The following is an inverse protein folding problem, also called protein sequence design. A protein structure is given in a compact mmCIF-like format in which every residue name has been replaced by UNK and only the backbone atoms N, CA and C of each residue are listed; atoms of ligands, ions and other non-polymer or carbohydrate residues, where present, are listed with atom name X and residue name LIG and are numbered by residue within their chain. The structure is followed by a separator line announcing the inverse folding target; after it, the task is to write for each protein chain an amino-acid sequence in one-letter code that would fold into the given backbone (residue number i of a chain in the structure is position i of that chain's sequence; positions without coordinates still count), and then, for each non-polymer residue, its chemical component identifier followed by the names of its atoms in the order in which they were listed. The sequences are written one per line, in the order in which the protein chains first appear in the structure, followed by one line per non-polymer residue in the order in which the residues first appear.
data_IF_927236197924
#
_entry.id   IF_927236197924
#
_cell.length_a   1.000
_cell.length_b   1.000
_cell.length_c   1.000
_cell.angle_alpha   90.00
_cell.angle_beta   90.00
_cell.angle_gamma   90.00
#
_symmetry.space_group_name_H-M   'P 1'
#
loop_
_entity.id
_entity.type
_entity.pdbx_description
1 polymer ?
#
# COMPACT_ATOMS: atom_id res chain seq x y z
N UNK A 1 -14.00 -0.31 76.27
CA UNK A 1 -13.36 -1.55 75.14
C UNK A 1 -14.49 -1.69 74.14
N UNK A 2 -15.93 -1.32 73.96
CA UNK A 2 -16.75 -2.48 72.70
C UNK A 2 -16.93 -1.08 71.87
N UNK A 3 -16.54 -0.11 71.69
CA UNK A 3 -16.81 0.73 70.50
C UNK A 3 -15.82 0.70 69.53
N UNK A 4 -14.69 0.53 69.53
CA UNK A 4 -13.59 0.37 68.53
C UNK A 4 -13.61 -0.80 67.48
N UNK A 5 -14.09 -1.49 67.97
CA UNK A 5 -14.42 -2.29 66.87
C UNK A 5 -15.71 -2.59 65.54
N UNK A 6 -16.88 -1.81 65.67
CA UNK A 6 -18.09 -1.31 64.49
C UNK A 6 -17.09 0.04 63.70
N UNK A 7 -16.20 0.77 64.50
CA UNK A 7 -15.92 1.89 63.56
C UNK A 7 -14.70 1.58 62.95
N UNK A 8 -13.65 0.41 63.48
CA UNK A 8 -12.86 -0.12 62.91
C UNK A 8 -13.69 -0.71 61.15
N UNK A 9 -14.85 -1.30 61.50
CA UNK A 9 -15.36 -2.56 60.52
C UNK A 9 -15.77 -1.32 59.43
N UNK A 10 -16.65 -0.18 59.85
CA UNK A 10 -16.94 1.18 59.22
C UNK A 10 -15.80 1.53 58.49
N UNK A 11 -15.27 1.30 58.58
CA UNK A 11 -14.10 2.12 58.15
C UNK A 11 -12.88 1.00 57.07
N UNK A 12 -13.46 0.02 57.36
CA UNK A 12 -12.85 -1.25 56.73
C UNK A 12 -13.61 -1.14 55.24
N UNK A 13 -14.73 -1.36 55.19
CA UNK A 13 -16.59 -1.54 54.50
C UNK A 13 -16.14 0.21 53.58
N UNK A 14 -15.67 1.19 54.06
CA UNK A 14 -15.63 2.26 53.66
C UNK A 14 -14.22 2.41 52.58
N UNK A 15 -13.41 1.44 52.98
CA UNK A 15 -12.02 1.57 51.92
C UNK A 15 -12.20 0.58 51.11
N UNK A 16 -13.36 -0.27 50.99
CA UNK A 16 -13.47 -1.11 50.17
C UNK A 16 -14.75 -0.47 48.92
N UNK A 17 -15.40 0.70 49.30
CA UNK A 17 -16.10 1.33 48.45
C UNK A 17 -15.34 2.31 47.18
N UNK A 18 -14.09 1.81 46.93
CA UNK A 18 -13.80 2.79 45.99
C UNK A 18 -13.48 1.93 44.56
N UNK A 19 -13.06 2.68 43.69
CA UNK A 19 -13.18 2.38 42.04
C UNK A 19 -12.53 3.36 41.53
N UNK A 20 -11.17 2.73 41.11
CA UNK A 20 -10.97 3.65 40.27
C UNK A 20 -10.95 3.63 38.54
N UNK A 21 -10.88 4.48 37.85
CA UNK A 21 -11.14 4.81 36.35
C UNK A 21 -9.38 5.18 35.75
N UNK A 22 -8.61 4.22 34.94
CA UNK A 22 -7.71 4.53 34.61
C UNK A 22 -7.42 5.14 33.82
N UNK A 23 -6.14 6.26 33.18
CA UNK A 23 -6.04 7.12 32.14
C UNK A 23 -6.21 6.53 30.59
N UNK A 24 -7.26 7.67 30.20
CA UNK A 24 -7.64 6.72 28.65
C UNK A 24 -8.61 5.78 28.81
N UNK A 25 -9.50 5.39 29.95
CA UNK A 25 -10.43 4.98 29.83
C UNK A 25 -11.41 6.30 30.97
N UNK A 26 -13.04 5.35 30.43
CA UNK A 26 -14.00 6.36 30.91
C UNK A 26 -15.33 5.66 31.84
N UNK A 27 -15.68 5.93 33.36
CA UNK A 27 -16.47 5.01 33.69
C UNK A 27 -18.25 5.60 33.39
N UNK A 28 -19.03 4.49 33.33
CA UNK A 28 -20.47 4.71 33.53
C UNK A 28 -20.72 4.33 34.85
N UNK A 29 -21.64 5.19 34.94
CA UNK A 29 -22.16 5.19 36.89
C UNK A 29 -23.46 4.64 36.29
N UNK A 30 -23.57 3.63 37.43
CA UNK A 30 -25.08 3.00 37.53
C UNK A 30 -25.46 3.09 38.97
N UNK A 31 -26.90 3.55 39.20
CA UNK A 31 -27.25 3.70 40.40
C UNK A 31 -28.23 3.31 40.50
N UNK A 32 -29.05 1.89 41.10
CA UNK A 32 -29.96 1.17 41.37
C UNK A 32 -30.37 0.85 39.83
N UNK A 33 -29.96 0.66 38.74
CA UNK A 33 -29.88 0.16 37.51
C UNK A 33 -29.95 1.39 37.18
N UNK A 34 -30.23 2.48 37.28
CA UNK A 34 -29.85 3.28 36.04
C UNK A 34 -29.07 4.03 35.95
N UNK A 35 -28.22 4.04 34.61
CA UNK A 35 -27.30 4.76 34.08
C UNK A 35 -27.51 5.59 34.01
N UNK A 36 -26.30 6.84 34.24
CA UNK A 36 -25.77 7.79 34.52
C UNK A 36 -25.96 8.46 33.21
N UNK A 37 -26.26 9.65 32.48
CA UNK A 37 -25.89 9.76 31.20
C UNK A 37 -24.88 10.60 30.85
N UNK A 38 -24.06 11.37 31.89
CA UNK A 38 -22.48 11.72 32.12
C UNK A 38 -21.69 10.33 32.59
N UNK A 39 -20.39 10.74 31.13
CA UNK A 39 -19.08 9.61 31.23
C UNK A 39 -18.07 10.57 32.24
N UNK A 40 -18.05 9.19 33.60
CA UNK A 40 -16.92 9.95 33.94
C UNK A 40 -15.17 9.51 33.61
N UNK A 41 -15.01 11.18 33.98
CA UNK A 41 -13.40 11.21 33.70
C UNK A 41 -12.39 10.62 34.26
N UNK A 42 -11.62 9.85 34.33
CA UNK A 42 -10.05 9.58 34.69
C UNK A 42 -9.96 10.04 36.22
N UNK A 43 -10.10 8.61 37.50
CA UNK A 43 -10.02 9.36 38.77
C UNK A 43 -10.59 8.46 39.63
N UNK A 44 -10.55 8.41 40.88
CA UNK A 44 -11.38 7.80 41.98
C UNK A 44 -12.63 7.96 42.41
N UNK A 45 -13.66 7.04 42.30
CA UNK A 45 -14.65 7.12 42.52
C UNK A 45 -15.69 6.10 43.46
N UNK A 46 -16.36 6.75 44.54
CA UNK A 46 -16.75 6.36 46.01
C UNK A 46 -18.13 5.14 45.45
N UNK A 47 -18.34 4.15 45.37
CA UNK A 47 -19.20 3.25 44.56
C UNK A 47 -20.26 2.53 46.02
N UNK A 48 -20.59 2.79 46.79
CA UNK A 48 -21.37 2.04 48.29
C UNK A 48 -22.11 1.95 47.55
N UNK A 49 -23.19 2.79 47.18
CA UNK A 49 -25.04 2.56 46.26
C UNK A 49 -24.56 2.60 44.53
N UNK A 50 -23.51 2.84 44.48
CA UNK A 50 -23.66 2.35 42.82
C UNK A 50 -22.19 1.81 42.10
N UNK A 51 -22.39 1.39 41.04
CA UNK A 51 -21.66 0.71 40.35
C UNK A 51 -21.24 1.69 39.69
N UNK A 52 -19.91 1.40 38.78
CA UNK A 52 -18.99 2.41 38.00
C UNK A 52 -18.23 1.00 37.16
N UNK A 53 -18.59 0.96 35.94
CA UNK A 53 -17.99 -0.03 35.09
C UNK A 53 -17.43 0.91 34.50
N UNK A 54 -15.92 0.18 33.82
CA UNK A 54 -15.00 0.97 33.42
C UNK A 54 -14.44 0.73 31.97
N UNK A 55 -15.17 1.88 31.13
CA UNK A 55 -14.78 1.25 29.45
C UNK A 55 -13.60 2.08 28.21
N UNK A 56 -13.09 1.09 27.97
CA UNK A 56 -11.69 1.86 27.10
C UNK A 56 -12.13 2.99 26.09
N UNK A 57 -11.50 3.82 26.04
CA UNK A 57 -11.34 5.40 25.09
C UNK A 57 -10.33 5.28 23.93
N UNK A 58 -9.34 4.43 24.23
CA UNK A 58 -8.06 3.94 23.81
C UNK A 58 -8.41 4.05 22.24
N UNK A 59 -7.49 3.77 21.37
CA UNK A 59 -7.77 3.00 20.27
C UNK A 59 -7.84 1.60 20.92
N UNK A 60 -8.21 0.82 19.82
CA UNK A 60 -8.90 -0.54 19.91
C UNK A 60 -8.53 -1.49 18.49
N UNK A 61 -8.07 -2.81 18.37
CA UNK A 61 -8.19 -3.08 17.40
C UNK A 61 -8.65 -4.64 17.17
N UNK A 62 -9.40 -4.79 16.23
CA UNK A 62 -9.49 -6.18 15.88
C UNK A 62 -9.13 -7.10 14.68
N UNK A 63 -9.13 -8.14 14.64
CA UNK A 63 -8.85 -9.00 13.42
C UNK A 63 -9.84 -9.63 12.47
N UNK A 64 -10.26 -9.29 11.37
CA UNK A 64 -11.32 -9.90 10.54
C UNK A 64 -10.22 -11.03 9.75
N UNK A 65 -10.47 -12.69 10.12
CA UNK A 65 -9.62 -13.02 9.55
C UNK A 65 -10.98 -14.39 8.57
N UNK A 66 -10.19 -14.33 7.79
CA UNK A 66 -10.50 -15.84 6.79
C UNK A 66 -11.97 -15.51 6.02
N UNK A 67 -12.05 -14.26 5.55
CA UNK A 67 -12.95 -13.80 4.33
C UNK A 67 -13.00 -13.83 2.90
N UNK A 68 -14.12 -14.70 2.58
CA UNK A 68 -14.42 -14.63 1.03
C UNK A 68 -14.92 -14.02 0.68
N UNK A 69 -14.53 -12.82 0.33
CA UNK A 69 -15.71 -12.03 -0.23
C UNK A 69 -15.47 -11.55 -1.59
N UNK A 70 -16.57 -11.27 -2.52
CA UNK A 70 -16.76 -11.74 -4.29
C UNK A 70 -16.13 -9.81 -4.70
N UNK A 71 -15.09 -9.81 -5.74
CA UNK A 71 -14.91 -8.79 -5.81
C UNK A 71 -16.07 -8.22 -7.31
N UNK A 72 -15.61 -7.11 -7.94
CA UNK A 72 -16.82 -6.46 -9.18
C UNK A 72 -16.54 -7.47 -10.06
N UNK A 73 -15.38 -8.33 -10.72
CA UNK A 73 -15.24 -9.45 -11.73
C UNK A 73 -15.71 -10.71 -11.63
N UNK A 74 -16.90 -10.39 -10.04
CA UNK A 74 -17.81 -11.86 -9.52
C UNK A 74 -16.46 -12.60 -9.35
N UNK A 75 -15.04 -12.41 -9.22
CA UNK A 75 -14.18 -13.41 -8.93
C UNK A 75 -13.85 -13.44 -6.91
N UNK A 76 -14.08 -14.89 -6.79
CA UNK A 76 -14.12 -15.18 -4.83
C UNK A 76 -12.87 -15.02 -4.84
N UNK A 77 -12.77 -14.02 -3.73
CA UNK A 77 -11.36 -14.02 -2.89
C UNK A 77 -11.31 -15.55 -1.87
N UNK A 78 -10.40 -16.01 -1.73
CA UNK A 78 -9.96 -17.24 -0.89
C UNK A 78 -9.69 -16.92 0.36
N UNK A 79 -8.60 -15.78 0.99
CA UNK A 79 -8.51 -15.40 2.02
C UNK A 79 -8.13 -14.02 2.27
N UNK A 80 -9.11 -13.14 3.23
CA UNK A 80 -8.99 -11.55 2.93
C UNK A 80 -8.94 -11.05 4.72
N UNK A 81 -7.73 -11.14 5.09
CA UNK A 81 -7.30 -10.33 6.53
C UNK A 81 -7.49 -9.16 6.65
N UNK A 82 -7.95 -8.28 7.49
CA UNK A 82 -8.14 -7.03 7.79
C UNK A 82 -7.63 -6.35 9.14
N UNK A 83 -6.95 -5.89 9.32
CA UNK A 83 -7.16 -5.20 10.88
C UNK A 83 -7.54 -3.82 10.94
N UNK A 84 -8.75 -3.29 11.76
CA UNK A 84 -9.07 -2.31 11.78
C UNK A 84 -8.86 -1.77 13.51
N UNK A 85 -8.70 -0.55 13.37
CA UNK A 85 -8.11 0.15 14.63
C UNK A 85 -9.23 1.26 14.85
N UNK A 86 -9.85 1.21 16.16
CA UNK A 86 -10.87 2.25 16.11
C UNK A 86 -11.01 2.91 17.86
N UNK A 87 -11.62 4.08 17.79
CA UNK A 87 -11.79 4.34 19.01
C UNK A 87 -13.37 4.86 19.48
N UNK A 88 -13.73 4.55 20.51
CA UNK A 88 -15.23 5.41 21.09
C UNK A 88 -14.93 7.16 21.86
N UNK A 89 -15.75 7.43 21.88
CA UNK A 89 -15.63 8.95 22.09
C UNK A 89 -16.52 8.89 23.46
N UNK A 90 -15.25 9.06 24.26
CA UNK A 90 -15.90 9.06 25.75
C UNK A 90 -17.07 9.63 26.29
N UNK A 91 -17.68 10.94 25.48
CA UNK A 91 -19.23 11.48 26.21
C UNK A 91 -20.18 10.40 25.34
N UNK A 92 -19.88 9.70 24.10
CA UNK A 92 -20.56 8.97 23.81
C UNK A 92 -21.47 7.36 24.46
N UNK A 93 -20.30 7.18 25.52
CA UNK A 93 -20.23 5.49 26.28
C UNK A 93 -21.58 5.37 27.16
N UNK A 94 -21.86 6.34 27.45
CA UNK A 94 -23.36 6.03 28.51
C UNK A 94 -24.15 5.64 27.82
N UNK A 95 -24.75 6.45 26.78
CA UNK A 95 -25.70 6.77 26.12
C UNK A 95 -25.46 5.00 24.66
N UNK A 96 -24.15 4.92 24.42
CA UNK A 96 -23.95 3.38 24.00
C UNK A 96 -23.93 2.34 24.77
N UNK A 97 -24.13 2.58 26.06
CA UNK A 97 -24.04 1.46 27.08
C UNK A 97 -25.61 1.20 26.91
N UNK A 98 -26.20 2.04 27.22
CA UNK A 98 -27.89 1.80 27.32
C UNK A 98 -28.93 1.25 26.29
N UNK A 99 -27.72 1.21 25.01
CA UNK A 99 -28.58 1.37 23.70
C UNK A 99 -27.96 -0.41 23.31
N UNK A 100 -26.59 -0.79 23.70
CA UNK A 100 -25.73 -1.85 23.66
C UNK A 100 -25.10 -2.80 25.00
N UNK A 101 -25.81 -2.91 25.98
CA UNK A 101 -25.91 -3.16 27.37
C UNK A 101 -25.31 -4.57 27.11
N UNK A 102 -26.04 -5.62 26.08
CA UNK A 102 -25.21 -7.06 25.93
C UNK A 102 -24.56 -7.16 25.39
N UNK A 103 -23.64 -6.39 24.49
CA UNK A 103 -22.68 -5.89 23.34
C UNK A 103 -21.12 -5.45 24.05
N UNK A 104 -20.57 -6.14 25.26
CA UNK A 104 -19.86 -5.60 25.93
C UNK A 104 -18.60 -6.60 25.47
N UNK A 105 -17.50 -6.52 25.97
CA UNK A 105 -16.04 -7.32 26.07
C UNK A 105 -15.40 -6.69 26.51
N UNK A 106 -14.36 -7.57 26.80
CA UNK A 106 -13.40 -7.37 28.11
C UNK A 106 -12.24 -7.62 26.53
N UNK A 107 -11.63 -5.85 27.13
CA UNK A 107 -10.61 -5.53 26.57
C UNK A 107 -9.13 -6.93 26.08
N UNK A 108 -9.22 -7.08 27.52
CA UNK A 108 -8.19 -8.64 27.36
C UNK A 108 -8.68 -9.90 26.53
N UNK A 109 -9.63 -9.81 26.08
CA UNK A 109 -10.15 -11.12 25.65
C UNK A 109 -10.00 -11.03 24.25
N UNK A 110 -9.80 -9.76 23.52
CA UNK A 110 -9.81 -9.38 22.72
C UNK A 110 -8.21 -9.41 21.98
N UNK A 111 -7.18 -9.14 23.14
CA UNK A 111 -5.72 -8.48 22.58
C UNK A 111 -5.37 -10.09 23.34
N UNK A 112 -4.25 -10.60 23.25
CA UNK A 112 -3.91 -12.10 23.75
C UNK A 112 -2.64 -11.37 24.69
N UNK A 113 -2.35 -10.44 24.92
CA UNK A 113 -1.73 -9.42 26.28
C UNK A 113 -2.48 -8.98 27.55
N UNK A 114 -2.56 -10.15 28.44
CA UNK A 114 -3.24 -10.09 29.16
C UNK A 114 -2.96 -8.65 30.18
N UNK A 115 -3.88 -8.31 30.79
CA UNK A 115 -3.68 -6.87 31.56
C UNK A 115 -4.78 -6.22 32.11
N UNK A 116 -5.43 -5.71 31.18
CA UNK A 116 -6.50 -4.62 31.08
C UNK A 116 -7.82 -5.04 31.70
N UNK A 117 -8.41 -4.61 32.63
CA UNK A 117 -9.56 -4.79 33.06
C UNK A 117 -10.87 -3.89 32.34
N UNK A 118 -10.73 -2.51 31.33
CA UNK A 118 -10.90 -2.41 30.81
C UNK A 118 -12.30 -2.73 29.62
N UNK A 119 -13.15 -2.51 29.69
CA UNK A 119 -14.54 -3.47 28.70
C UNK A 119 -14.58 -2.09 27.34
N UNK A 120 -14.62 -3.14 26.40
CA UNK A 120 -15.06 -2.41 24.96
C UNK A 120 -16.75 -2.42 24.24
N UNK A 121 -16.95 -1.53 24.49
CA UNK A 121 -17.90 -1.39 24.49
C UNK A 121 -19.15 -1.96 22.89
N UNK A 122 -19.59 -2.31 22.33
CA UNK A 122 -20.66 -2.42 20.54
C UNK A 122 -19.78 -2.79 20.15
N UNK A 123 -18.64 -4.22 20.62
CA UNK A 123 -17.55 -5.03 19.78
C UNK A 123 -18.12 -5.31 18.70
N UNK A 124 -19.18 -6.59 18.82
CA UNK A 124 -20.08 -7.02 17.69
C UNK A 124 -20.60 -6.82 16.98
N UNK A 125 -21.32 -5.55 17.17
CA UNK A 125 -21.75 -4.54 16.15
C UNK A 125 -20.39 -3.73 15.40
N UNK A 126 -20.06 -3.49 15.52
CA UNK A 126 -18.86 -2.86 15.15
C UNK A 126 -17.86 -3.91 14.21
N UNK A 127 -17.68 -5.14 14.48
CA UNK A 127 -16.87 -6.05 14.02
C UNK A 127 -17.71 -6.78 12.69
N UNK A 128 -19.27 -6.60 13.15
CA UNK A 128 -20.06 -6.97 12.00
C UNK A 128 -20.67 -6.27 10.83
N UNK A 129 -20.51 -4.33 11.13
CA UNK A 129 -20.49 -3.54 10.64
C UNK A 129 -19.29 -3.26 9.55
N UNK A 130 -18.09 -3.71 9.78
CA UNK A 130 -16.96 -3.88 9.30
C UNK A 130 -16.88 -4.72 8.46
N UNK A 131 -17.34 -6.07 8.88
CA UNK A 131 -17.58 -7.31 7.99
C UNK A 131 -17.71 -7.14 6.50
N UNK A 132 -19.16 -6.08 6.70
CA UNK A 132 -19.48 -5.50 5.69
C UNK A 132 -19.85 -4.97 4.71
N UNK A 133 -18.66 -3.48 5.54
CA UNK A 133 -18.26 -2.37 4.89
C UNK A 133 -16.85 -2.94 3.84
N UNK A 134 -16.36 -4.26 4.59
CA UNK A 134 -15.01 -5.05 3.50
C UNK A 134 -15.46 -5.48 2.43
N UNK A 135 -17.11 -6.61 2.92
CA UNK A 135 -17.80 -7.22 1.52
C UNK A 135 -18.24 -6.01 0.57
N UNK A 136 -19.00 -4.75 1.04
CA UNK A 136 -18.74 -4.14 0.01
C UNK A 136 -18.06 -3.05 -0.73
N UNK A 137 -16.68 -3.12 -0.18
CA UNK A 137 -15.47 -2.39 -0.90
C UNK A 137 -14.48 -3.63 -1.64
N UNK A 138 -14.74 -4.41 -1.18
CA UNK A 138 -13.79 -5.40 -2.13
C UNK A 138 -15.07 -5.31 -3.25
N UNK A 139 -16.35 -5.25 -3.49
CA UNK A 139 -17.36 -5.85 -4.41
C UNK A 139 -17.16 -4.21 -5.25
N UNK A 140 -16.35 -3.48 -5.16
CA UNK A 140 -16.23 -2.18 -5.98
C UNK A 140 -14.86 -2.50 -6.87
N UNK A 141 -14.07 -3.32 -6.35
CA UNK A 141 -12.94 -3.28 -6.69
C UNK A 141 -12.52 -4.53 -7.69
N UNK A 142 -11.67 -4.44 -9.06
CA UNK A 142 -11.10 -5.93 -9.67
C UNK A 142 -10.46 -6.90 -8.47
N UNK A 143 -10.63 -7.76 -8.66
CA UNK A 143 -9.50 -8.82 -7.91
C UNK A 143 -8.50 -8.82 -9.03
N UNK A 144 -8.01 -8.59 -9.67
CA UNK A 144 -7.07 -8.79 -10.73
C UNK A 144 -5.77 -7.51 -10.40
N UNK A 145 -6.32 -6.46 -10.15
CA UNK A 145 -5.55 -5.47 -10.13
C UNK A 145 -5.59 -4.85 -8.13
N UNK A 146 -6.63 -5.32 -7.19
CA UNK A 146 -6.56 -5.31 -5.88
C UNK A 146 -5.55 -5.69 -5.40
N UNK A 147 -4.37 -6.41 -5.42
CA UNK A 147 -3.10 -6.11 -5.02
C UNK A 147 -2.29 -5.13 -5.11
N UNK A 148 -2.55 -4.28 -5.83
CA UNK A 148 -2.06 -2.97 -5.81
C UNK A 148 -1.93 -1.90 -5.57
N UNK A 149 -3.87 -1.53 -4.93
CA UNK A 149 -4.86 -1.12 -5.10
C UNK A 149 -5.32 -1.06 -3.88
N UNK A 150 -4.62 -1.60 -2.57
CA UNK A 150 -4.27 -1.92 -1.18
C UNK A 150 -4.68 -1.00 -0.25
N UNK A 151 -4.56 0.68 -0.64
CA UNK A 151 -4.44 1.87 0.08
C UNK A 151 -5.92 2.13 -0.40
N UNK A 152 -6.36 1.79 -1.60
CA UNK A 152 -7.71 2.20 -1.74
C UNK A 152 -8.67 1.54 -1.04
N UNK A 153 -8.35 0.08 -1.24
CA UNK A 153 -9.21 -0.85 -0.87
C UNK A 153 -9.56 -0.32 1.23
N UNK A 154 -8.49 -0.11 1.82
CA UNK A 154 -8.16 0.07 2.80
C UNK A 154 -9.21 1.76 3.35
N UNK A 155 -9.02 2.68 2.80
CA UNK A 155 -9.85 3.73 2.52
C UNK A 155 -11.38 4.08 2.55
N UNK A 156 -11.55 2.58 1.34
CA UNK A 156 -13.16 2.30 0.75
C UNK A 156 -13.60 1.77 2.30
N UNK A 157 -13.03 1.04 2.99
CA UNK A 157 -13.53 0.31 4.19
C UNK A 157 -13.47 1.18 5.09
N UNK A 158 -11.98 2.27 5.07
CA UNK A 158 -12.36 2.85 6.72
C UNK A 158 -14.19 3.94 6.51
N UNK A 159 -14.05 4.44 4.97
CA UNK A 159 -14.87 5.27 4.82
C UNK A 159 -16.02 4.70 4.80
N UNK A 160 -16.97 4.07 4.36
CA UNK A 160 -17.85 2.86 4.32
C UNK A 160 -18.34 2.66 5.50
N UNK A 161 -17.15 2.01 6.73
CA UNK A 161 -17.71 1.58 8.09
C UNK A 161 -17.79 2.94 8.55
N UNK A 162 -16.97 3.80 8.22
CA UNK A 162 -17.30 5.33 9.13
C UNK A 162 -18.94 5.97 9.43
N UNK A 163 -19.00 5.74 7.90
CA UNK A 163 -20.47 5.89 6.94
C UNK A 163 -21.86 5.43 8.17
N UNK A 164 -21.70 4.17 7.69
CA UNK A 164 -22.47 3.11 8.69
C UNK A 164 -22.58 3.08 10.32
N UNK A 165 -21.34 3.45 10.49
CA UNK A 165 -21.62 3.75 12.57
C UNK A 165 -22.23 4.56 12.76
N UNK A 166 -21.78 6.40 12.07
CA UNK A 166 -22.22 7.44 12.08
C UNK A 166 -23.63 7.09 11.71
N UNK A 167 -24.49 6.99 10.54
CA UNK A 167 -25.88 6.42 10.60
C UNK A 167 -26.59 5.99 11.56
N UNK A 168 -25.84 5.16 12.60
CA UNK A 168 -26.91 4.33 13.69
C UNK A 168 -26.18 5.44 15.02
N UNK A 169 -25.20 5.57 15.23
CA UNK A 169 -24.54 6.19 16.41
C UNK A 169 -23.80 7.57 16.53
N UNK A 170 -24.08 8.56 15.29
CA UNK A 170 -23.45 9.83 15.03
C UNK A 170 -22.37 10.42 15.79
N UNK A 171 -21.10 9.94 15.63
CA UNK A 171 -19.71 10.46 16.00
C UNK A 171 -19.59 9.84 17.37
N UNK A 172 -19.90 8.40 17.67
CA UNK A 172 -19.45 7.79 18.94
C UNK A 172 -18.59 6.99 18.50
N UNK A 173 -18.61 6.42 17.17
CA UNK A 173 -17.15 5.74 16.68
C UNK A 173 -16.32 6.70 16.02
N UNK A 174 -14.80 6.53 15.72
CA UNK A 174 -14.29 6.88 14.94
C UNK A 174 -13.14 5.16 14.61
N UNK A 175 -13.18 5.70 13.14
CA UNK A 175 -12.27 4.60 12.52
C UNK A 175 -11.34 5.34 12.32
N UNK A 176 -9.90 4.88 12.82
CA UNK A 176 -8.70 5.34 12.98
C UNK A 176 -7.74 5.16 11.70
N UNK A 177 -7.72 3.67 11.37
CA UNK A 177 -6.98 3.00 10.77
C UNK A 177 -7.43 1.43 10.22
N UNK A 178 -7.45 1.20 8.70
CA UNK A 178 -7.55 0.10 8.12
C UNK A 178 -6.43 -0.67 7.90
N UNK A 179 -5.82 -1.62 8.14
CA UNK A 179 -5.04 -2.33 7.38
C UNK A 179 -4.85 -3.62 6.79
N UNK A 180 -5.05 -3.28 4.95
CA UNK A 180 -5.24 -4.65 4.72
C UNK A 180 -3.48 -5.73 4.52
N UNK A 181 -4.03 -6.85 5.74
CA UNK A 181 -2.66 -7.92 5.94
C UNK A 181 -2.62 -8.61 4.63
N UNK A 182 -3.94 -9.45 4.83
CA UNK A 182 -3.87 -10.68 3.40
C UNK A 182 -4.86 -10.45 2.47
N UNK A 183 -4.47 -10.78 1.18
CA UNK A 183 -5.24 -10.47 0.32
C UNK A 183 -4.96 -11.91 -0.82
N UNK A 184 -5.71 -12.68 -0.47
CA UNK A 184 -5.50 -14.30 -1.20
C UNK A 184 -6.14 -14.15 -2.47
N UNK A 185 -6.00 -14.73 -3.49
CA UNK A 185 -6.90 -14.82 -4.64
C UNK A 185 -7.12 -16.62 -4.72
N UNK A 186 -7.76 -17.04 -5.95
CA UNK A 186 -7.80 -18.14 -6.13
C UNK A 186 -6.23 -18.45 -7.38
N UNK A 187 -5.96 -19.75 -6.99
CA UNK A 187 -4.14 -19.79 -7.42
C UNK A 187 -4.57 -19.73 -8.94
N UNK A 188 -6.07 -20.21 -9.64
CA UNK A 188 -6.19 -19.89 -10.92
C UNK A 188 -5.87 -18.65 -11.55
N UNK A 189 -6.42 -17.63 -10.72
CA UNK A 189 -6.51 -16.53 -10.84
C UNK A 189 -4.74 -15.87 -11.07
N UNK A 190 -3.96 -15.82 -10.19
CA UNK A 190 -2.90 -15.69 -9.54
C UNK A 190 -2.08 -16.16 -10.90
N UNK A 191 -2.08 -17.53 -11.34
CA UNK A 191 -1.85 -17.56 -12.31
C UNK A 191 -1.92 -16.75 -13.92
N UNK A 192 -3.55 -16.59 -14.10
CA UNK A 192 -3.86 -15.31 -15.05
C UNK A 192 -2.95 -13.64 -14.46
N UNK A 193 -3.25 -13.18 -13.64
CA UNK A 193 -2.65 -11.97 -13.40
C UNK A 193 -1.20 -12.30 -13.67
N UNK A 194 -0.65 -13.45 -12.78
CA UNK A 194 1.00 -13.25 -13.65
C UNK A 194 1.60 -13.63 -15.04
N UNK A 195 0.38 -14.00 -15.85
CA UNK A 195 0.68 -14.56 -17.21
C UNK A 195 0.03 -13.23 -18.14
N UNK A 196 -0.38 -12.12 -17.29
CA UNK A 196 -1.05 -11.28 -18.15
C UNK A 196 0.27 -9.95 -17.58
N UNK A 197 0.66 -9.97 -16.83
CA UNK A 197 2.01 -9.49 -16.31
C UNK A 197 3.54 -9.35 -17.23
N UNK A 198 3.52 -10.94 -17.18
CA UNK A 198 4.77 -11.60 -18.14
C UNK A 198 4.59 -10.88 -19.51
N UNK A 199 2.81 -10.66 -19.84
CA UNK A 199 2.51 -10.29 -21.38
C UNK A 199 2.68 -9.23 -21.36
N UNK A 200 2.40 -7.81 -20.50
CA UNK A 200 2.57 -6.66 -20.37
C UNK A 200 4.05 -6.49 -20.57
N UNK A 201 4.96 -6.78 -19.96
CA UNK A 201 6.50 -6.74 -19.62
C UNK A 201 7.16 -7.08 -21.12
N UNK A 202 6.39 -8.02 -21.75
CA UNK A 202 6.55 -8.63 -23.35
C UNK A 202 6.36 -7.40 -23.99
N UNK A 203 5.28 -6.91 -24.05
CA UNK A 203 5.11 -5.65 -24.67
C UNK A 203 5.56 -4.57 -24.78
N UNK A 204 6.05 -3.91 -23.30
CA UNK A 204 6.78 -3.13 -23.14
C UNK A 204 8.18 -2.86 -23.50
N UNK A 205 9.20 -4.32 -23.29
CA UNK A 205 10.00 -4.52 -23.72
C UNK A 205 10.38 -4.17 -25.52
N UNK A 206 9.72 -5.31 -26.33
CA UNK A 206 9.08 -4.70 -27.60
C UNK A 206 9.06 -3.38 -27.93
N UNK A 207 8.19 -2.79 -27.15
CA UNK A 207 8.09 -1.07 -26.97
C UNK A 207 9.31 -0.51 -27.59
N UNK A 208 9.91 -0.59 -26.61
CA UNK A 208 11.57 -0.08 -25.99
C UNK A 208 12.24 -0.49 -27.13
N UNK A 209 12.18 -1.66 -27.97
CA UNK A 209 13.42 -2.04 -28.82
C UNK A 209 12.91 -1.81 -30.46
N UNK A 210 11.57 -1.39 -30.53
CA UNK A 210 11.10 -0.63 -31.54
C UNK A 210 11.64 1.16 -31.77
N UNK A 211 11.59 1.61 -30.21
CA UNK A 211 11.55 2.88 -30.09
C UNK A 211 13.08 2.95 -30.31
N UNK A 212 13.85 2.14 -29.86
CA UNK A 212 15.73 1.93 -30.06
C UNK A 212 16.00 1.45 -31.22
N UNK A 213 15.07 0.64 -32.30
CA UNK A 213 15.78 0.78 -33.83
C UNK A 213 15.55 1.86 -34.68
N UNK A 214 14.06 2.51 -34.40
CA UNK A 214 13.65 3.89 -34.83
C UNK A 214 14.86 5.00 -34.27
N UNK A 215 15.16 5.36 -33.37
CA UNK A 215 16.34 5.96 -33.17
C UNK A 215 17.67 5.97 -33.80
N UNK A 216 17.68 4.93 -33.56
CA UNK A 216 19.00 4.37 -34.82
C UNK A 216 18.93 4.21 -35.87
N UNK A 217 17.72 4.00 -36.42
CA UNK A 217 17.49 4.08 -37.99
C UNK A 217 17.78 6.10 -38.00
N UNK A 218 16.78 7.06 -37.24
CA UNK A 218 17.28 8.05 -37.41
C UNK A 218 18.64 9.01 -37.09
N UNK A 219 19.46 8.57 -36.07
CA UNK A 219 20.82 8.40 -36.05
C UNK A 219 21.82 8.35 -37.28
N UNK A 220 21.56 7.27 -38.43
CA UNK A 220 21.96 6.39 -39.24
C UNK A 220 21.52 7.73 -40.46
N UNK A 221 20.33 7.86 -40.71
CA UNK A 221 19.74 8.98 -41.43
C UNK A 221 20.85 10.52 -41.21
N UNK A 222 20.43 10.78 -40.03
CA UNK A 222 21.41 12.23 -39.78
C UNK A 222 22.95 12.28 -40.11
N UNK A 223 23.33 10.64 -40.08
CA UNK A 223 24.81 10.80 -39.94
C UNK A 223 25.00 10.67 -41.47
N UNK A 224 24.63 10.36 -42.54
CA UNK A 224 24.17 10.19 -43.91
C UNK A 224 24.10 11.32 -44.50
N UNK A 225 23.17 12.04 -44.48
CA UNK A 225 22.58 13.28 -44.63
C UNK A 225 24.05 14.40 -44.17
N UNK A 226 24.50 14.39 -43.20
CA UNK A 226 26.07 15.35 -42.15
C UNK A 226 27.12 14.84 -43.62
N UNK A 227 27.43 13.56 -43.57
CA UNK A 227 28.60 13.14 -44.35
C UNK A 227 28.42 13.67 -46.20
N UNK A 228 26.52 13.22 -46.64
CA UNK A 228 26.98 14.06 -48.09
C UNK A 228 26.90 15.49 -48.13
N UNK A 229 26.23 15.80 -46.98
CA UNK A 229 26.52 17.46 -46.99
C UNK A 229 28.07 18.00 -47.04
N UNK A 230 28.93 17.21 -45.80
CA UNK A 230 30.14 17.21 -46.11
C UNK A 230 31.24 17.20 -47.30
N UNK A 231 30.51 15.95 -48.10
CA UNK A 231 31.22 16.05 -49.34
C UNK A 231 30.62 16.53 -50.16
N UNK A 232 29.44 17.20 -50.59
CA UNK A 232 28.80 18.36 -51.28
C UNK A 232 29.69 19.51 -51.11
N UNK A 233 29.96 20.30 -49.92
CA UNK A 233 31.40 21.38 -49.39
C UNK A 233 32.01 21.09 -50.16
N UNK A 234 32.94 19.55 -49.67
CA UNK A 234 34.09 19.43 -50.33
C UNK A 234 34.54 19.85 -51.79
N UNK A 235 33.54 18.66 -52.40
CA UNK A 235 33.44 18.83 -54.21
C UNK A 235 33.31 20.47 -54.34
N UNK A 236 32.41 21.39 -53.75
CA UNK A 236 32.38 22.28 -54.17
C UNK A 236 33.17 23.29 -54.03
N UNK A 237 34.19 23.17 -52.90
CA UNK A 237 35.25 23.84 -52.27
C UNK A 237 36.56 23.49 -53.24
N UNK A 238 36.79 22.28 -53.83
CA UNK A 238 37.78 21.82 -54.68
C UNK A 238 38.05 22.07 -56.03
N UNK A 239 39.60 23.17 -56.02
CA UNK A 239 40.16 23.50 -56.80
C UNK A 239 40.78 22.17 -57.60
N UNK A 240 40.90 22.35 -59.12
CA UNK A 240 41.49 20.90 -60.20
C UNK A 240 42.49 20.11 -60.07
N UNK A 241 43.79 21.37 -58.52
CA UNK A 241 45.01 20.76 -58.44
C UNK A 241 45.06 20.33 -57.12
N UNK A 242 43.37 20.44 -55.90
CA UNK A 242 43.33 20.27 -54.56
C UNK A 242 42.55 18.37 -54.89
N UNK A 243 41.83 18.59 -56.20
CA UNK A 243 41.36 17.31 -56.32
C UNK A 243 42.31 16.27 -56.64
N UNK A 244 43.10 16.57 -57.27
CA UNK A 244 44.31 15.26 -57.78
C UNK A 244 45.21 15.18 -56.27
N UNK A 245 45.35 15.92 -55.81
CA UNK A 245 46.24 15.62 -54.45
C UNK A 245 45.31 15.15 -53.80
N UNK A 246 43.56 15.10 -53.32
CA UNK A 246 43.18 14.57 -52.14
C UNK A 246 42.77 12.80 -53.41
N UNK A 247 42.82 12.65 -54.48
CA UNK A 247 43.14 11.71 -55.17
C UNK A 247 44.12 10.72 -55.03
N UNK A 248 44.84 11.85 -54.50
CA UNK A 248 46.53 10.70 -54.48
C UNK A 248 46.49 10.27 -52.80
N UNK A 249 45.82 10.98 -51.72
CA UNK A 249 46.04 10.61 -50.80
C UNK A 249 45.17 9.41 -50.45
N UNK A 250 43.63 9.82 -50.88
CA UNK A 250 42.68 7.90 -50.93
C UNK A 250 43.34 7.14 -51.67
N UNK A 251 44.07 7.60 -52.75
CA UNK A 251 44.96 6.46 -53.09
C UNK A 251 45.98 5.54 -52.34
N UNK A 252 46.39 6.64 -51.47
CA UNK A 252 47.76 6.14 -50.39
C UNK A 252 46.88 5.26 -49.35
N UNK A 253 46.17 5.99 -48.81
CA UNK A 253 45.34 5.75 -47.45
C UNK A 253 44.70 3.95 -48.04
N UNK A 254 43.83 3.75 -49.09
CA UNK A 254 43.73 2.34 -49.52
C UNK A 254 44.26 1.39 -49.99
N UNK A 255 45.65 1.84 -49.82
CA UNK A 255 47.26 0.91 -50.61
C UNK A 255 47.36 0.82 -48.99
N UNK A 256 47.67 1.86 -48.21
CA UNK A 256 48.00 1.38 -46.49
C UNK A 256 46.98 0.31 -45.93
N UNK A 257 45.83 0.74 -46.11
CA UNK A 257 45.27 -0.20 -45.36
C UNK A 257 44.92 -1.75 -45.73
N UNK A 258 44.79 -1.80 -47.49
CA UNK A 258 45.09 -2.85 -47.82
C UNK A 258 46.57 -3.78 -47.26
N UNK A 259 47.40 -2.87 -46.94
CA UNK A 259 48.60 -3.32 -47.03
C UNK A 259 48.85 -3.79 -45.21
N UNK A 260 48.24 -3.22 -44.65
CA UNK A 260 47.72 -3.30 -43.33
C UNK A 260 47.33 -4.82 -43.02
N UNK A 261 46.58 -5.50 -43.88
CA UNK A 261 46.01 -6.88 -44.08
C UNK A 261 47.57 -8.24 -43.99
N UNK A 262 47.38 -8.86 -43.32
CA UNK A 262 48.82 -9.52 -42.92
C UNK A 262 49.01 -10.31 -44.28
N UNK A 263 49.41 -10.43 -45.17
CA UNK A 263 50.17 -11.22 -46.24
C UNK A 263 49.97 -10.59 -47.53
N UNK A 264 49.59 -9.75 -48.12
CA UNK A 264 48.85 -8.97 -49.14
C UNK A 264 50.74 -7.30 -49.14
N UNK A 265 51.23 -8.20 -50.57
CA UNK A 265 52.34 -6.76 -51.09
C UNK A 265 51.56 -6.18 -51.84
N UNK A 266 51.78 -4.81 -51.25
CA UNK A 266 50.69 -3.51 -52.74
C UNK A 266 52.18 -2.51 -53.33
N UNK A 267 52.22 -2.95 -55.22
CA UNK A 267 53.11 -2.32 -55.49
C UNK A 267 52.70 -0.95 -56.14
N UNK A 268 53.13 0.10 -55.96
CA UNK A 268 52.61 1.16 -56.36
C UNK A 268 53.82 0.90 -57.09
N UNK A 269 52.88 1.20 -58.96
CA UNK A 269 54.08 1.75 -59.84
C UNK A 269 53.53 3.17 -60.55
N UNK A 270 54.37 3.84 -60.98
CA UNK A 270 54.99 5.09 -61.21
C UNK A 270 53.40 5.73 -61.99
N UNK A 271 52.33 5.00 -62.39
CA UNK A 271 51.27 5.29 -62.98
C UNK A 271 50.03 4.61 -62.90
N UNK A 272 49.22 5.48 -62.10
CA UNK A 272 48.05 5.49 -61.76
C UNK A 272 46.58 3.86 -61.87
N UNK A 273 47.61 3.06 -61.67
CA UNK A 273 46.73 1.76 -61.47
C UNK A 273 47.31 0.75 -60.52
N UNK A 274 46.80 0.23 -59.67
CA UNK A 274 47.18 -0.22 -58.77
C UNK A 274 47.21 -2.04 -59.13
N UNK A 275 48.34 -2.35 -59.34
CA UNK A 275 48.41 -4.00 -59.19
C UNK A 275 48.50 -5.04 -58.12
N UNK A 276 47.20 -5.45 -58.07
CA UNK A 276 47.06 -6.32 -56.57
C UNK A 276 46.93 -7.60 -57.01
N UNK A 277 48.34 -8.02 -56.05
CA UNK A 277 48.64 -9.53 -55.76
C UNK A 277 47.67 -10.42 -55.39
N UNK A 278 46.91 -11.22 -55.15
CA UNK A 278 46.00 -11.56 -54.28
C UNK A 278 47.39 -13.36 -54.18
N UNK A 279 47.60 -12.82 -53.37
CA UNK A 279 48.49 -14.22 -52.96
C UNK A 279 47.75 -15.66 -52.36
N UNK A 280 48.06 -16.53 -52.55
CA UNK A 280 47.30 -17.75 -52.50
C UNK A 280 47.16 -18.01 -50.69
#
# INVERSE_FOLDING_TARGET
MKLRTPLLLALAAALSACTQIDTGNVGVERTLGKVSPEALPPGIYFTLFKTVDEFSAKEVSFQLQDMTPKSRDNLTMKDVDIDIYFKVNPSAVPGLFTKYQGDVVRHSDMVREGGTKDLVIAYSRVSREAREAVYKAIAQLEATTMHTRRSELAELVRSGLQKELDANDKGAFVITAVNVRNLLTDPAIEAAIRQRAETDQAIEKKRKEIELAKAEAERLIVEAEGQAKANQIISSSLTPALKEIKLAELQRDAALAIASKQGNTVLLGGGAQPLINVGK
#
